data_IF_018148078184
#
_entry.id   IF_018148078184
#
_cell.length_a   1.000
_cell.length_b   1.000
_cell.length_c   1.000
_cell.angle_alpha   90.00
_cell.angle_beta   90.00
_cell.angle_gamma   90.00
#
_symmetry.space_group_name_H-M   'P 1'
#
loop_
_entity.id
_entity.type
_entity.pdbx_description
1 polymer ?
#
# COMPACT_ATOMS: atom_id res chain seq x y z
N UNK A 1 -7.14 40.46 26.07
CA UNK A 1 -6.24 39.64 26.08
C UNK A 1 -5.94 37.72 25.03
N UNK A 2 -5.34 37.33 24.59
CA UNK A 2 -6.03 36.07 23.43
C UNK A 2 -5.58 34.98 24.00
N UNK A 3 -6.72 33.92 23.86
CA UNK A 3 -7.22 32.61 24.46
C UNK A 3 -6.21 31.91 24.14
N UNK A 4 -4.94 32.04 23.47
CA UNK A 4 -3.74 31.70 23.42
C UNK A 4 -2.53 31.39 24.39
N UNK A 5 -2.87 32.86 24.81
CA UNK A 5 -2.37 33.19 25.70
C UNK A 5 -2.40 32.64 26.95
N UNK A 6 -3.83 33.32 27.42
CA UNK A 6 -4.05 32.96 28.54
C UNK A 6 -4.30 31.07 29.00
N UNK A 7 -3.83 29.68 27.58
CA UNK A 7 -4.03 28.59 27.88
C UNK A 7 -2.44 28.42 27.59
N UNK A 8 -1.36 29.39 27.97
CA UNK A 8 0.01 29.09 27.72
C UNK A 8 0.70 28.31 26.43
N UNK A 9 -0.30 28.76 25.42
CA UNK A 9 0.35 28.25 24.16
C UNK A 9 1.18 29.10 23.71
N UNK A 10 2.41 28.72 22.45
CA UNK A 10 3.13 29.54 21.86
C UNK A 10 2.38 30.38 21.30
N UNK A 11 1.41 30.35 20.61
CA UNK A 11 1.00 30.97 19.44
C UNK A 11 -0.63 30.66 19.54
N UNK A 12 -1.49 31.66 18.64
CA UNK A 12 -2.42 31.67 18.04
C UNK A 12 -2.77 30.95 17.25
N UNK A 13 -2.04 30.61 16.67
CA UNK A 13 -1.76 29.13 15.19
C UNK A 13 -2.24 28.08 16.04
N UNK A 14 -2.18 27.86 16.86
CA UNK A 14 -2.47 26.72 17.48
C UNK A 14 -3.93 26.25 17.85
N UNK A 15 -4.50 27.54 17.89
CA UNK A 15 -5.85 27.53 18.18
C UNK A 15 -7.05 27.84 17.08
N UNK A 16 -6.07 28.43 15.71
CA UNK A 16 -6.75 28.72 15.05
C UNK A 16 -7.14 26.87 14.24
N UNK A 17 -5.54 26.32 14.62
CA UNK A 17 -5.61 25.01 13.74
C UNK A 17 -6.69 24.36 14.29
N UNK A 18 -6.63 23.94 15.35
CA UNK A 18 -7.18 23.31 16.40
C UNK A 18 -8.81 23.52 15.99
N UNK A 19 -9.42 24.34 15.67
CA UNK A 19 -10.61 24.87 15.60
C UNK A 19 -11.22 24.56 14.24
N UNK A 20 -9.89 24.87 13.03
CA UNK A 20 -10.29 24.08 12.04
C UNK A 20 -10.48 22.54 11.61
N UNK A 21 -9.76 22.01 12.53
CA UNK A 21 -9.58 20.66 12.54
C UNK A 21 -11.16 20.09 13.12
N UNK A 22 -11.60 20.42 14.35
CA UNK A 22 -12.47 20.29 14.83
C UNK A 22 -14.21 20.74 13.67
N UNK A 23 -13.45 21.28 13.28
CA UNK A 23 -14.95 21.98 12.05
C UNK A 23 -15.04 20.37 11.14
N UNK A 24 -13.64 20.48 10.52
CA UNK A 24 -13.56 19.61 9.40
C UNK A 24 -14.07 17.79 9.68
N UNK A 25 -13.47 17.51 11.20
CA UNK A 25 -13.35 16.15 11.66
C UNK A 25 -13.88 15.64 12.88
N UNK A 26 -14.50 16.80 13.34
CA UNK A 26 -14.96 17.49 14.67
C UNK A 26 -14.17 16.37 16.10
N UNK A 27 -14.49 16.18 16.97
CA UNK A 27 -13.64 15.43 18.17
C UNK A 27 -12.47 14.26 17.91
N UNK A 28 -12.91 13.47 16.92
CA UNK A 28 -11.99 12.58 16.43
C UNK A 28 -10.32 13.44 15.97
N UNK A 29 -10.79 14.48 15.03
CA UNK A 29 -9.77 15.11 14.57
C UNK A 29 -8.67 15.64 15.50
N UNK A 30 -9.14 15.61 16.59
CA UNK A 30 -8.12 16.25 17.82
C UNK A 30 -7.62 15.17 18.46
N UNK A 31 -7.72 13.40 18.40
CA UNK A 31 -7.56 12.30 18.80
C UNK A 31 -6.01 12.37 18.41
N UNK A 32 -5.02 11.82 19.35
CA UNK A 32 -3.48 11.84 18.82
C UNK A 32 -3.67 11.02 17.64
N UNK A 33 -2.81 11.31 16.70
CA UNK A 33 -2.90 10.08 15.53
C UNK A 33 -1.72 9.01 15.74
N UNK A 34 -1.20 8.00 15.34
CA UNK A 34 -0.47 7.37 15.26
C UNK A 34 0.86 7.75 14.64
N UNK A 35 1.91 7.53 15.68
CA UNK A 35 3.45 8.15 15.62
C UNK A 35 3.95 7.06 14.59
N UNK A 36 4.08 7.47 12.95
CA UNK A 36 4.74 7.42 12.49
C UNK A 36 4.74 7.69 11.06
N UNK A 37 5.28 7.35 9.81
CA UNK A 37 4.99 7.44 8.68
C UNK A 37 3.68 6.78 8.20
N UNK A 38 3.05 6.91 7.42
CA UNK A 38 1.74 6.17 6.48
C UNK A 38 2.49 5.34 5.89
N UNK A 39 2.34 4.28 5.91
CA UNK A 39 3.00 3.05 4.55
C UNK A 39 1.88 4.02 2.72
N UNK A 40 3.28 3.78 2.50
CA UNK A 40 3.36 4.05 0.68
C UNK A 40 2.30 2.79 0.46
N UNK A 41 0.79 3.78 0.21
CA UNK A 41 -0.29 2.98 -0.51
C UNK A 41 0.25 3.16 -1.73
N UNK A 42 0.98 2.31 -2.77
CA UNK A 42 1.58 2.38 -3.97
C UNK A 42 0.89 0.81 -4.66
N UNK A 43 0.70 0.69 -6.05
CA UNK A 43 0.41 -0.33 -6.58
C UNK A 43 1.78 -1.62 -6.09
N UNK A 44 1.95 -2.67 -6.30
CA UNK A 44 2.35 -3.40 -5.99
C UNK A 44 3.33 -3.81 -7.11
N UNK A 45 4.56 -3.17 -7.80
CA UNK A 45 5.36 -3.59 -8.94
C UNK A 45 5.96 -4.63 -8.27
N UNK A 46 6.07 -6.10 -9.14
CA UNK A 46 6.80 -7.19 -9.26
C UNK A 46 8.27 -7.12 -9.28
N UNK A 47 8.69 -7.81 -8.13
CA UNK A 47 10.53 -7.50 -8.41
C UNK A 47 10.45 -8.34 -9.99
N UNK A 48 11.84 -8.23 -10.75
CA UNK A 48 12.23 -9.02 -11.55
C UNK A 48 12.41 -10.69 -11.28
N UNK A 49 12.53 -10.53 -9.96
CA UNK A 49 12.31 -12.44 -9.52
C UNK A 49 11.10 -12.55 -9.82
N UNK A 50 10.19 -12.54 -9.26
CA UNK A 50 8.71 -13.00 -9.37
C UNK A 50 8.51 -12.56 -10.63
N UNK A 51 8.61 -11.84 -11.99
CA UNK A 51 8.51 -11.99 -13.14
C UNK A 51 9.05 -12.92 -13.83
N UNK A 52 10.20 -13.27 -13.68
CA UNK A 52 10.72 -14.51 -14.10
C UNK A 52 10.31 -15.35 -13.63
N UNK A 53 10.38 -16.08 -12.38
CA UNK A 53 9.13 -17.11 -11.46
C UNK A 53 7.87 -17.29 -12.53
N UNK A 54 7.28 -16.54 -12.64
CA UNK A 54 5.96 -16.51 -13.81
C UNK A 54 6.33 -16.91 -15.08
N UNK A 55 7.09 -16.63 -15.50
CA UNK A 55 7.68 -16.90 -16.77
C UNK A 55 8.08 -18.46 -16.97
N UNK A 56 9.05 -19.00 -15.69
CA UNK A 56 8.92 -20.22 -15.69
C UNK A 56 8.01 -21.39 -15.24
N UNK A 57 7.18 -20.65 -14.65
CA UNK A 57 5.98 -21.65 -14.89
C UNK A 57 5.00 -21.72 -15.65
N UNK A 58 4.93 -20.82 -16.72
CA UNK A 58 4.59 -20.66 -18.00
C UNK A 58 5.46 -21.79 -19.51
N UNK A 59 6.42 -21.38 -19.08
CA UNK A 59 7.07 -22.35 -20.10
C UNK A 59 7.48 -23.99 -19.35
N UNK A 60 7.40 -24.02 -18.09
CA UNK A 60 6.98 -25.47 -17.38
C UNK A 60 5.86 -26.16 -18.12
N UNK A 61 4.85 -25.72 -18.25
CA UNK A 61 3.30 -25.75 -18.60
C UNK A 61 3.24 -26.53 -20.21
N UNK A 62 3.58 -25.33 -20.66
CA UNK A 62 3.80 -25.16 -22.34
C UNK A 62 4.75 -26.43 -22.49
N UNK A 63 6.13 -26.91 -21.60
CA UNK A 63 7.01 -28.32 -21.84
C UNK A 63 6.42 -29.59 -21.41
N UNK A 64 5.39 -29.27 -20.47
CA UNK A 64 4.64 -30.62 -20.34
C UNK A 64 3.88 -31.06 -20.93
N UNK A 65 2.69 -29.98 -21.78
CA UNK A 65 1.81 -30.08 -22.87
C UNK A 65 2.95 -30.78 -24.08
N UNK A 66 3.91 -30.22 -24.67
CA UNK A 66 4.38 -30.76 -25.63
C UNK A 66 5.16 -32.01 -25.44
N UNK A 67 5.48 -32.26 -24.85
CA UNK A 67 6.06 -33.87 -23.91
C UNK A 67 5.16 -34.79 -24.07
N UNK A 68 3.49 -34.62 -23.44
CA UNK A 68 2.83 -35.42 -23.73
C UNK A 68 2.35 -35.78 -24.84
N UNK A 69 2.20 -34.75 -26.01
CA UNK A 69 1.75 -35.04 -27.17
C UNK A 69 2.62 -35.58 -27.98
N UNK A 70 4.16 -35.21 -27.98
CA UNK A 70 4.85 -36.07 -28.26
C UNK A 70 4.84 -37.98 -27.45
N UNK A 71 4.92 -38.37 -26.47
CA UNK A 71 4.50 -39.60 -26.18
C UNK A 71 3.12 -39.73 -26.43
N UNK A 72 2.16 -39.16 -26.52
CA UNK A 72 1.06 -39.89 -27.80
C UNK A 72 1.83 -40.43 -28.65
N UNK A 73 2.39 -39.27 -30.07
CA UNK A 73 2.51 -39.61 -31.18
C UNK A 73 3.21 -40.87 -31.43
N UNK A 74 4.59 -40.85 -29.95
CA UNK A 74 5.43 -42.08 -30.26
C UNK A 74 5.03 -43.65 -29.73
N UNK A 75 3.57 -43.09 -29.03
CA UNK A 75 3.46 -44.73 -28.69
C UNK A 75 2.26 -45.30 -29.96
N UNK A 76 1.73 -44.38 -30.95
CA UNK A 76 0.46 -44.91 -31.67
C UNK A 76 1.67 -44.57 -33.36
N UNK A 77 3.04 -45.56 -33.04
CA UNK A 77 4.16 -45.92 -33.82
C UNK A 77 4.15 -47.27 -33.17
#
# INVERSE_FOLDING_TARGET
>A
MSIAQDLGLASVNVVTSWVRIYRDQGEDGLRPKPKGRRPKTGPRVLSQTEELEQRIRDLEAENAYLKALRDLMNNEQ
#
